data_IF_960676511669
#
_entry.id   IF_960676511669
#
_cell.length_a   1.000
_cell.length_b   1.000
_cell.length_c   1.000
_cell.angle_alpha   90.00
_cell.angle_beta   90.00
_cell.angle_gamma   90.00
#
_symmetry.space_group_name_H-M   'P 1'
#
loop_
_entity.id
_entity.type
_entity.pdbx_description
1 polymer ?
#
# COMPACT_ATOMS: atom_id res chain seq x y z
N UNK A 1 9.87 -52.99 26.74
CA UNK A 1 9.01 -52.86 25.86
C UNK A 1 9.17 -51.48 25.72
N UNK A 2 9.41 -50.55 24.56
CA UNK A 2 9.52 -49.20 24.47
C UNK A 2 8.03 -49.00 23.62
N UNK A 3 7.04 -48.53 24.19
CA UNK A 3 6.07 -47.90 23.61
C UNK A 3 6.67 -46.83 22.42
N UNK A 4 6.45 -46.64 21.19
CA UNK A 4 6.01 -45.82 20.32
C UNK A 4 5.09 -45.24 20.29
N UNK A 5 5.64 -43.70 20.35
CA UNK A 5 4.52 -42.46 20.21
C UNK A 5 3.60 -42.48 19.52
N UNK A 6 2.28 -43.02 19.46
CA UNK A 6 1.39 -42.53 18.38
C UNK A 6 0.80 -41.89 17.80
N UNK A 7 1.11 -40.76 18.23
CA UNK A 7 1.29 -39.36 17.39
C UNK A 7 2.62 -38.96 16.81
N UNK A 8 2.33 -38.60 15.37
CA UNK A 8 3.33 -38.39 14.90
C UNK A 8 4.00 -36.89 14.99
N UNK A 9 4.96 -36.52 15.93
CA UNK A 9 5.40 -35.51 16.21
C UNK A 9 5.81 -34.12 14.92
N UNK A 10 4.64 -33.95 14.67
CA UNK A 10 4.26 -32.51 14.11
C UNK A 10 4.98 -31.64 14.84
N UNK A 11 6.55 -31.90 13.79
CA UNK A 11 7.52 -30.50 14.32
C UNK A 11 6.77 -29.20 13.93
N UNK A 12 6.57 -28.65 15.21
CA UNK A 12 6.25 -27.21 15.60
C UNK A 12 6.61 -26.40 14.38
N UNK A 13 6.42 -25.97 13.61
CA UNK A 13 6.84 -24.83 12.57
C UNK A 13 7.22 -23.58 13.71
N UNK A 14 9.05 -23.72 13.87
CA UNK A 14 9.10 -22.64 14.82
C UNK A 14 7.99 -21.50 14.91
N UNK A 15 7.90 -20.73 15.92
CA UNK A 15 6.75 -19.91 15.42
C UNK A 15 8.20 -18.58 15.53
N UNK A 16 7.94 -18.25 14.34
CA UNK A 16 8.68 -16.80 14.32
C UNK A 16 7.73 -15.92 14.90
N UNK A 17 8.19 -15.80 16.19
CA UNK A 17 7.71 -14.55 17.23
C UNK A 17 7.96 -12.96 16.67
N UNK A 18 8.95 -12.54 15.76
CA UNK A 18 9.15 -11.61 15.44
C UNK A 18 9.10 -11.61 13.26
N UNK A 19 8.92 -10.48 13.08
CA UNK A 19 9.27 -10.18 11.52
C UNK A 19 10.07 -10.41 11.22
N UNK A 20 10.73 -11.09 10.14
CA UNK A 20 11.85 -11.10 9.31
C UNK A 20 12.24 -9.88 8.66
N UNK A 21 11.11 -9.23 8.60
CA UNK A 21 11.55 -7.67 7.57
C UNK A 21 11.83 -6.70 8.23
N UNK A 22 12.87 -5.87 8.02
CA UNK A 22 13.68 -5.38 9.08
C UNK A 22 12.62 -3.46 9.23
N UNK A 23 12.41 -2.92 9.92
CA UNK A 23 11.56 -1.42 9.95
C UNK A 23 12.51 -0.18 9.69
N UNK A 24 11.81 0.38 8.56
CA UNK A 24 12.19 1.72 8.39
C UNK A 24 11.86 2.72 9.31
N UNK A 25 12.98 3.47 9.98
CA UNK A 25 12.63 4.66 11.23
C UNK A 25 11.80 5.57 10.71
N UNK A 26 10.58 6.07 11.11
CA UNK A 26 9.59 7.22 10.72
C UNK A 26 10.02 8.32 10.26
N UNK A 27 11.24 8.57 9.90
CA UNK A 27 11.61 9.87 9.53
C UNK A 27 12.24 9.44 8.24
N UNK A 28 12.50 8.55 7.81
CA UNK A 28 12.39 7.86 6.63
C UNK A 28 11.39 7.19 5.59
N UNK A 29 9.92 6.99 6.35
CA UNK A 29 8.73 7.22 5.90
C UNK A 29 8.36 8.81 5.47
N UNK A 30 8.77 9.78 6.33
CA UNK A 30 8.46 10.78 5.93
C UNK A 30 8.83 11.35 5.09
N UNK A 31 9.89 11.30 4.86
CA UNK A 31 11.25 11.56 3.16
C UNK A 31 10.42 10.57 2.35
N UNK A 32 10.12 9.56 2.38
CA UNK A 32 9.55 8.69 1.30
C UNK A 32 8.10 8.97 0.95
N UNK A 33 6.80 9.89 1.91
CA UNK A 33 6.06 10.66 1.55
C UNK A 33 5.94 11.71 0.65
N UNK A 34 7.24 12.36 0.90
CA UNK A 34 7.70 14.21 0.84
C UNK A 34 8.24 13.77 -0.60
N UNK A 35 9.32 12.70 -1.05
CA UNK A 35 9.18 12.52 -2.41
C UNK A 35 8.44 11.85 -3.39
N UNK A 36 7.33 11.15 -3.11
CA UNK A 36 6.36 10.71 -3.66
C UNK A 36 5.07 11.71 -4.12
N UNK A 37 4.79 12.45 -2.92
CA UNK A 37 3.51 13.36 -3.06
C UNK A 37 4.12 14.52 -2.05
N UNK A 38 4.79 15.45 -2.34
CA UNK A 38 4.97 16.82 -1.35
C UNK A 38 3.76 17.67 -0.84
N UNK A 39 2.76 17.22 -1.30
CA UNK A 39 1.87 18.23 -0.74
C UNK A 39 1.05 17.25 -0.04
N UNK A 40 0.17 17.73 0.92
CA UNK A 40 -1.04 16.99 2.06
C UNK A 40 -2.27 17.11 0.89
N UNK A 41 -2.16 18.31 0.10
CA UNK A 41 -3.25 18.60 -1.07
C UNK A 41 -3.32 18.69 -1.93
N UNK A 42 -3.14 18.70 -2.98
CA UNK A 42 -2.93 19.10 -4.53
C UNK A 42 -3.65 18.03 -5.68
N UNK A 43 -2.88 18.18 -6.75
CA UNK A 43 -3.45 17.55 -7.83
C UNK A 43 -2.25 16.28 -8.59
N UNK A 44 -2.86 15.68 -9.21
CA UNK A 44 -1.79 14.80 -9.60
C UNK A 44 -0.72 14.78 -10.09
N UNK A 45 -0.41 16.01 -11.14
CA UNK A 45 0.23 16.71 -11.31
C UNK A 45 1.52 17.41 -10.67
N UNK A 46 1.00 17.38 -9.06
CA UNK A 46 2.39 18.23 -8.14
C UNK A 46 3.09 16.96 -8.26
N UNK A 47 2.50 15.65 -8.26
CA UNK A 47 3.46 14.18 -8.22
C UNK A 47 4.75 14.15 -9.24
N UNK A 48 5.68 14.96 -9.37
CA UNK A 48 6.71 15.28 -10.66
C UNK A 48 7.46 13.98 -10.76
N UNK A 49 8.34 13.89 -9.24
CA UNK A 49 9.03 12.62 -9.28
C UNK A 49 7.98 11.09 -9.69
N UNK A 50 7.17 10.72 -9.11
CA UNK A 50 6.22 9.70 -9.73
C UNK A 50 6.23 9.72 -11.16
N UNK A 51 5.92 10.65 -11.64
CA UNK A 51 5.39 10.96 -13.32
C UNK A 51 6.79 10.65 -13.94
N UNK A 52 8.35 10.85 -13.55
CA UNK A 52 9.31 10.84 -14.45
C UNK A 52 9.77 9.01 -13.75
N UNK A 53 9.58 8.31 -13.26
CA UNK A 53 10.19 7.05 -12.71
C UNK A 53 9.46 5.91 -13.85
N UNK A 54 8.48 6.01 -14.55
CA UNK A 54 8.26 5.05 -15.75
C UNK A 54 8.02 5.80 -16.99
N UNK A 55 8.36 4.67 -17.82
CA UNK A 55 7.61 5.15 -19.21
C UNK A 55 8.53 5.86 -20.09
N UNK A 56 10.33 5.41 -20.15
CA UNK A 56 11.18 5.81 -21.05
C UNK A 56 10.97 5.01 -22.30
N UNK A 57 10.53 3.38 -21.74
CA UNK A 57 10.33 2.56 -22.61
C UNK A 57 9.38 2.54 -23.69
N UNK A 58 9.32 2.08 -24.91
CA UNK A 58 7.96 1.69 -25.43
C UNK A 58 6.57 1.39 -24.82
N UNK A 59 6.92 -0.03 -23.86
CA UNK A 59 5.94 -0.24 -22.97
C UNK A 59 5.48 0.99 -21.73
N UNK A 60 5.22 1.87 -21.76
CA UNK A 60 4.87 3.12 -20.97
C UNK A 60 5.16 2.91 -19.46
N UNK A 61 5.05 1.68 -18.84
CA UNK A 61 4.67 1.25 -17.24
C UNK A 61 3.38 1.82 -16.76
N UNK A 62 3.51 2.79 -16.28
CA UNK A 62 2.39 3.73 -15.76
C UNK A 62 1.93 4.99 -16.41
N UNK A 63 2.36 5.27 -17.76
CA UNK A 63 1.29 5.91 -18.85
C UNK A 63 0.96 5.27 -20.07
N UNK A 64 -0.53 5.11 -20.30
CA UNK A 64 -1.27 4.55 -21.27
C UNK A 64 -1.63 5.63 -22.41
N UNK A 65 -2.06 5.30 -23.79
CA UNK A 65 -2.31 5.73 -24.53
C UNK A 65 -4.13 5.93 -24.74
N UNK A 66 -4.06 6.53 -25.00
CA UNK A 66 -5.55 7.35 -25.09
C UNK A 66 -5.66 7.60 -26.40
N UNK A 67 -7.24 8.39 -26.65
CA UNK A 67 -7.86 9.15 -27.62
C UNK A 67 -7.53 10.58 -27.02
N UNK A 68 -7.01 11.70 -28.69
CA UNK A 68 -6.83 12.70 -27.83
C UNK A 68 -7.79 13.44 -27.42
N UNK A 69 -9.37 13.12 -27.62
CA UNK A 69 -10.42 13.39 -26.89
C UNK A 69 -10.50 13.37 -25.71
N UNK A 70 -9.91 11.78 -24.73
CA UNK A 70 -9.84 12.30 -23.67
C UNK A 70 -9.10 13.12 -22.73
N UNK A 71 -7.75 13.71 -23.26
CA UNK A 71 -7.19 14.60 -22.40
C UNK A 71 -7.98 15.99 -22.26
N UNK A 72 -8.21 16.15 -21.00
CA UNK A 72 -8.88 17.49 -20.46
C UNK A 72 -7.49 18.01 -19.95
N UNK A 73 -6.99 19.48 -21.08
CA UNK A 73 -5.79 20.63 -20.67
C UNK A 73 -6.23 21.06 -19.45
N UNK A 74 -7.21 21.44 -19.19
CA UNK A 74 -7.77 22.15 -17.83
C UNK A 74 -7.91 21.42 -16.67
N UNK A 75 -7.46 20.22 -16.76
CA UNK A 75 -7.60 19.62 -15.39
C UNK A 75 -6.47 18.74 -14.84
N UNK A 76 -6.02 19.06 -13.94
CA UNK A 76 -4.31 19.51 -13.45
C UNK A 76 -4.51 17.86 -12.67
N UNK A 77 -5.21 16.95 -12.78
CA UNK A 77 -5.15 15.30 -12.48
C UNK A 77 -4.95 14.87 -13.25
N UNK A 78 -5.39 15.37 -14.71
CA UNK A 78 -4.83 14.69 -16.11
C UNK A 78 -3.46 15.09 -16.76
N UNK A 79 -2.31 14.51 -15.89
CA UNK A 79 -1.18 14.52 -16.88
C UNK A 79 -0.96 13.12 -17.83
N UNK A 80 -1.02 14.57 -18.53
CA UNK A 80 -0.80 13.92 -20.36
C UNK A 80 0.90 14.12 -21.12
N UNK A 81 0.87 13.20 -21.88
CA UNK A 81 2.26 13.86 -22.90
C UNK A 81 2.11 13.27 -24.51
N UNK A 82 2.12 13.94 -25.22
CA UNK A 82 2.20 13.48 -26.66
C UNK A 82 3.72 13.02 -26.79
N UNK A 83 3.56 11.43 -27.93
CA UNK A 83 5.33 10.87 -27.82
C UNK A 83 5.19 10.33 -29.63
N UNK A 84 6.64 10.29 -30.44
CA UNK A 84 6.11 10.06 -31.54
C UNK A 84 6.71 8.64 -31.30
N UNK A 85 5.93 7.51 -31.71
CA UNK A 85 6.64 6.22 -31.67
C UNK A 85 6.57 5.77 -33.72
N UNK A 86 7.01 4.65 -33.78
CA UNK A 86 7.24 3.96 -34.67
C UNK A 86 6.09 2.84 -35.00
N UNK A 87 4.75 3.03 -36.04
CA UNK A 87 4.14 1.82 -36.10
C UNK A 87 4.00 1.34 -37.62
N UNK A 88 4.25 0.15 -37.87
CA UNK A 88 4.00 -0.06 -39.65
C UNK A 88 4.57 0.75 -40.47
N UNK A 89 6.07 1.16 -39.90
CA UNK A 89 7.04 1.89 -40.44
C UNK A 89 6.83 3.48 -40.69
N UNK A 90 5.40 3.65 -40.19
CA UNK A 90 4.96 5.37 -40.24
C UNK A 90 5.22 5.78 -38.76
N UNK A 91 6.16 7.21 -38.93
CA UNK A 91 5.67 8.19 -37.45
C UNK A 91 4.35 8.43 -37.78
N UNK A 92 4.17 8.03 -36.10
CA UNK A 92 2.79 8.78 -35.54
C UNK A 92 3.02 8.94 -34.56
N UNK A 93 2.19 10.43 -33.94
CA UNK A 93 1.97 10.78 -32.48
C UNK A 93 0.86 10.19 -31.93
N UNK A 94 1.18 9.58 -30.39
CA UNK A 94 0.36 9.11 -29.91
C UNK A 94 0.46 9.90 -28.41
N UNK A 95 -0.93 10.09 -28.12
CA UNK A 95 -0.83 10.95 -26.80
C UNK A 95 -1.09 9.51 -25.50
N UNK A 96 -1.01 10.31 -24.49
CA UNK A 96 -0.75 9.50 -23.35
C UNK A 96 -1.16 9.80 -22.08
N UNK A 97 -2.15 9.32 -20.89
CA UNK A 97 -1.99 9.89 -19.41
C UNK A 97 -1.39 8.66 -18.92
N UNK A 98 -0.77 9.57 -17.58
CA UNK A 98 -0.39 8.65 -16.16
C UNK A 98 -1.28 8.43 -15.63
N UNK A 99 -1.13 7.52 -15.47
CA UNK A 99 -1.78 6.97 -14.13
C UNK A 99 -1.60 6.74 -12.58
N UNK A 100 -1.64 7.38 -11.75
CA UNK A 100 -1.23 7.36 -10.24
C UNK A 100 -1.38 5.98 -9.31
N UNK A 101 -1.91 5.00 -10.58
CA UNK A 101 -2.59 3.88 -9.51
C UNK A 101 -1.79 3.53 -8.48
N UNK A 102 0.05 2.70 -9.15
CA UNK A 102 0.76 2.34 -8.77
C UNK A 102 1.32 3.04 -7.50
N UNK A 103 1.93 4.53 -7.85
CA UNK A 103 2.28 5.61 -6.78
C UNK A 103 1.39 5.77 -5.60
N UNK A 104 -0.29 5.83 -5.84
CA UNK A 104 -1.43 5.67 -4.75
C UNK A 104 -1.20 4.48 -4.13
N UNK A 105 -1.15 3.33 -4.30
CA UNK A 105 -0.90 2.35 -3.71
C UNK A 105 0.68 2.33 -2.56
N UNK A 106 1.70 2.97 -2.95
CA UNK A 106 2.88 3.39 -2.08
C UNK A 106 2.47 4.29 -0.88
N UNK A 107 1.31 5.40 -1.51
CA UNK A 107 1.08 6.43 -0.64
C UNK A 107 0.34 6.37 0.34
N UNK A 108 -0.69 4.75 0.14
CA UNK A 108 -1.37 4.18 1.40
C UNK A 108 -0.80 3.77 1.94
N UNK A 109 0.01 2.53 1.50
CA UNK A 109 0.97 1.48 2.59
C UNK A 109 2.07 2.47 3.59
N UNK A 110 2.37 4.19 2.91
CA UNK A 110 3.10 5.16 3.50
C UNK A 110 2.41 5.33 4.66
N UNK A 111 1.19 5.02 4.75
CA UNK A 111 0.48 6.30 5.72
C UNK A 111 -0.46 5.20 6.76
N UNK A 112 -0.76 4.04 6.18
CA UNK A 112 -1.48 2.97 6.56
C UNK A 112 -0.89 1.26 6.86
N UNK A 113 -0.96 0.43 8.03
CA UNK A 113 -0.02 -0.20 7.92
C UNK A 113 -0.52 -1.37 7.28
N UNK A 114 -1.26 -1.33 6.32
CA UNK A 114 -2.33 -2.74 5.66
C UNK A 114 -1.13 -3.10 4.64
N UNK A 115 -1.66 -4.42 4.44
CA UNK A 115 -0.75 -4.90 3.32
C UNK A 115 -0.90 -4.83 1.91
N UNK A 116 -0.15 -5.20 0.88
CA UNK A 116 -0.20 -4.34 -0.40
C UNK A 116 -1.55 -5.31 -1.03
N UNK A 117 -1.88 -6.46 -0.90
CA UNK A 117 -3.28 -6.90 -1.17
C UNK A 117 -4.47 -6.33 -0.72
N UNK A 118 -4.20 -5.91 0.94
CA UNK A 118 -5.52 -5.37 1.24
C UNK A 118 -5.74 -4.07 0.60
N UNK A 119 -4.60 -3.20 0.19
CA UNK A 119 -4.37 -1.92 -0.82
C UNK A 119 -5.15 -2.01 -1.85
N UNK A 120 -4.59 -3.13 -2.63
CA UNK A 120 -4.97 -3.16 -4.14
C UNK A 120 -6.43 -3.89 -4.15
N UNK A 121 -7.01 -4.33 -3.04
CA UNK A 121 -8.68 -4.86 -2.76
C UNK A 121 -9.77 -3.90 -2.14
N UNK A 122 -9.04 -2.44 -2.12
CA UNK A 122 -10.26 -1.64 -1.92
C UNK A 122 -11.05 -1.18 -3.22
N UNK A 123 -12.28 -1.19 -2.31
CA UNK A 123 -13.19 -0.84 -3.23
C UNK A 123 -13.68 0.53 -3.23
N UNK A 124 -14.20 1.42 -4.43
CA UNK A 124 -14.31 3.23 -4.62
C UNK A 124 -15.02 2.96 -4.22
N UNK A 125 -16.30 2.53 -3.66
CA UNK A 125 -17.59 2.81 -3.55
C UNK A 125 -18.58 3.63 -4.61
N UNK A 126 -18.04 2.89 -6.04
CA UNK A 126 -19.11 3.36 -7.29
C UNK A 126 -20.32 2.63 -6.94
N UNK A 127 -20.58 1.31 -6.30
CA UNK A 127 -21.55 0.68 -6.43
C UNK A 127 -22.92 1.04 -5.09
N UNK A 128 -21.89 1.89 -4.09
CA UNK A 128 -22.61 2.28 -2.76
C UNK A 128 -23.69 2.58 -3.09
N UNK A 129 -24.26 2.55 -1.77
CA UNK A 129 -25.87 3.42 -1.93
C UNK A 129 -25.81 5.13 -1.80
N UNK A 130 -24.49 5.34 -0.88
CA UNK A 130 -24.19 6.17 -0.52
C UNK A 130 -22.52 6.67 -1.39
N UNK A 131 -22.47 7.66 -1.18
CA UNK A 131 -20.87 8.25 -1.98
C UNK A 131 -20.34 9.64 -0.74
N UNK A 132 -18.70 9.29 -0.53
CA UNK A 132 -17.88 10.51 -0.20
C UNK A 132 -18.21 10.93 -0.62
N UNK A 133 -18.17 12.39 -0.81
CA UNK A 133 -17.87 13.41 -1.70
C UNK A 133 -16.99 14.71 -0.88
N UNK A 134 -16.25 15.15 -1.01
CA UNK A 134 -15.72 16.86 -0.39
C UNK A 134 -16.19 16.68 0.87
N UNK A 135 -16.00 15.73 1.67
CA UNK A 135 -16.06 15.83 3.12
C UNK A 135 -17.74 15.63 3.71
N UNK A 136 -18.59 15.74 2.41
CA UNK A 136 -19.96 14.85 2.57
C UNK A 136 -20.26 13.68 2.22
N UNK A 137 -21.32 13.25 2.43
CA UNK A 137 -22.54 11.85 2.27
C UNK A 137 -23.10 11.98 1.56
N UNK A 138 -23.24 11.78 -0.02
CA UNK A 138 -24.52 12.08 -0.87
C UNK A 138 -24.98 10.90 -1.22
N UNK A 139 -25.69 10.75 -1.95
CA UNK A 139 -26.88 9.49 -2.52
C UNK A 139 -25.73 9.14 -3.39
N UNK A 140 -25.24 7.95 -4.17
CA UNK A 140 -24.54 8.00 -5.10
C UNK A 140 -25.26 8.04 -6.77
N UNK A 141 -24.48 9.10 -7.62
CA UNK A 141 -25.49 9.32 -8.76
C UNK A 141 -24.92 8.25 -10.08
N UNK A 142 -24.26 7.27 -9.82
CA UNK A 142 -23.99 5.84 -10.99
C UNK A 142 -25.57 5.26 -10.95
N UNK A 143 -25.46 5.11 -11.96
CA UNK A 143 -26.83 4.19 -12.76
C UNK A 143 -26.77 2.67 -11.89
N UNK A 144 -25.22 1.83 -11.83
CA UNK A 144 -25.22 0.99 -11.33
C UNK A 144 -25.22 0.99 -9.98
N UNK A 145 -25.14 1.79 -9.38
CA UNK A 145 -25.10 1.74 -7.37
C UNK A 145 -26.35 1.11 -7.10
N UNK A 146 -25.90 0.51 -5.93
CA UNK A 146 -27.01 -0.42 -5.33
C UNK A 146 -27.90 -0.43 -4.32
N UNK A 147 -28.93 -0.65 -4.40
CA UNK A 147 -29.83 -0.29 -2.94
C UNK A 147 -29.13 -1.19 -1.51
N UNK A 148 -28.49 -0.29 -0.64
CA UNK A 148 -28.38 -0.98 0.47
C UNK A 148 -27.21 -1.96 0.65
N UNK A 149 -25.77 -1.48 -0.55
CA UNK A 149 -24.88 -1.69 -0.58
C UNK A 149 -23.48 -0.82 -0.09
N UNK A 150 -22.73 -1.16 0.56
CA UNK A 150 -21.89 -0.70 1.26
C UNK A 150 -20.49 -1.63 1.47
N UNK A 151 -19.39 -1.06 0.72
CA UNK A 151 -18.30 -2.21 0.50
C UNK A 151 -17.21 -1.14 0.02
N UNK A 152 -17.61 0.17 -0.41
CA UNK A 152 -16.33 1.24 -0.52
C UNK A 152 -15.31 1.26 0.63
N UNK A 153 -14.31 2.02 0.06
CA UNK A 153 -13.18 2.67 0.95
C UNK A 153 -13.73 3.29 2.23
N UNK A 154 -14.39 4.14 1.74
CA UNK A 154 -15.03 5.51 2.64
C UNK A 154 -16.13 4.35 4.15
N UNK A 155 -16.02 4.99 5.01
CA UNK A 155 -17.11 4.55 5.67
C UNK A 155 -17.48 5.63 6.73
N UNK A 156 -19.04 5.42 7.15
CA UNK A 156 -19.24 6.96 7.86
C UNK A 156 -19.39 6.24 9.23
N UNK A 157 -18.95 6.54 10.02
CA UNK A 157 -19.31 6.76 11.82
C UNK A 157 -19.90 7.59 12.33
N UNK A 158 -21.03 7.06 13.26
CA UNK A 158 -21.97 7.59 13.91
C UNK A 158 -21.96 6.90 15.50
N UNK A 159 -21.66 7.89 16.12
CA UNK A 159 -22.19 7.97 17.78
C UNK A 159 -23.50 8.46 18.12
N UNK A 160 -24.41 7.63 17.95
CA UNK A 160 -25.30 7.82 18.52
C UNK A 160 -26.18 8.92 19.83
N UNK A 161 -25.01 8.31 20.60
CA UNK A 161 -24.81 8.96 21.68
C UNK A 161 -24.41 10.29 22.20
N UNK A 162 -23.62 10.97 21.39
CA UNK A 162 -22.89 12.08 21.40
C UNK A 162 -23.68 12.75 19.72
N UNK A 163 -23.95 12.03 19.03
CA UNK A 163 -24.04 12.55 17.60
C UNK A 163 -22.80 12.81 16.97
N UNK A 164 -21.99 12.72 17.02
CA UNK A 164 -20.28 12.60 16.40
C UNK A 164 -20.39 12.14 14.97
N UNK A 165 -20.09 12.65 13.96
CA UNK A 165 -19.98 11.95 12.89
C UNK A 165 -18.64 12.08 12.16
N UNK A 166 -18.03 11.18 11.77
CA UNK A 166 -16.96 11.32 11.45
C UNK A 166 -16.93 9.93 9.98
N UNK A 167 -15.88 10.32 9.19
CA UNK A 167 -15.44 9.18 8.19
C UNK A 167 -14.30 8.64 8.31
N UNK A 168 -14.28 7.37 8.34
CA UNK A 168 -12.61 6.35 8.58
C UNK A 168 -13.01 5.60 7.45
N UNK A 169 -11.98 4.60 7.28
CA UNK A 169 -11.82 3.88 6.21
C UNK A 169 -12.21 2.12 6.45
N UNK A 170 -12.94 1.56 5.64
CA UNK A 170 -13.26 0.07 5.09
C UNK A 170 -12.38 -0.85 4.62
N UNK A 171 -11.86 -1.81 5.27
CA UNK A 171 -10.69 -2.96 4.37
C UNK A 171 -11.81 -4.01 3.93
N UNK A 172 -11.79 -3.90 2.93
CA UNK A 172 -12.75 -4.88 2.10
C UNK A 172 -11.97 -6.83 2.26
N UNK A 173 -11.13 -6.43 2.80
CA UNK A 173 -10.22 -8.29 2.95
C UNK A 173 -9.39 -8.35 4.28
N UNK A 174 -9.55 -9.15 5.20
CA UNK A 174 -8.24 -9.50 6.23
C UNK A 174 -7.96 -10.54 6.39
N UNK A 175 -7.46 -10.84 5.07
CA UNK A 175 -6.71 -12.13 5.28
C UNK A 175 -7.31 -13.73 5.89
N UNK A 176 -6.45 -14.80 6.44
CA UNK A 176 -7.38 -15.76 7.22
C UNK A 176 -8.59 -15.66 8.44
N UNK A 177 -9.13 -13.97 8.65
CA UNK A 177 -9.74 -13.64 9.15
C UNK A 177 -11.39 -13.86 8.71
N UNK A 178 -11.33 -13.48 7.08
CA UNK A 178 -12.25 -13.90 5.89
C UNK A 178 -12.57 -15.50 5.82
N UNK A 179 -11.97 -16.63 6.38
CA UNK A 179 -11.91 -17.48 5.56
C UNK A 179 -13.15 -18.28 5.22
N UNK A 180 -14.15 -18.00 6.16
CA UNK A 180 -15.25 -18.28 6.71
C UNK A 180 -16.68 -17.41 6.56
N UNK A 181 -15.95 -16.13 6.09
CA UNK A 181 -17.12 -15.10 5.91
C UNK A 181 -18.10 -14.50 4.75
N UNK A 182 -18.95 -14.21 4.80
CA UNK A 182 -19.41 -13.71 3.82
C UNK A 182 -19.02 -12.35 3.00
N UNK A 183 -19.55 -12.16 1.78
CA UNK A 183 -19.21 -10.83 1.38
C UNK A 183 -19.42 -9.55 1.96
N UNK A 184 -20.05 -9.33 3.09
CA UNK A 184 -20.52 -8.19 3.82
C UNK A 184 -20.09 -8.37 5.25
N UNK A 185 -19.24 -9.05 5.51
CA UNK A 185 -18.69 -9.63 6.75
C UNK A 185 -17.35 -10.19 6.81
N UNK A 186 -16.78 -9.65 5.59
CA UNK A 186 -15.09 -9.38 5.10
C UNK A 186 -14.80 -7.89 6.02
N UNK A 187 -13.68 -8.25 5.26
CA UNK A 187 -12.79 -7.18 6.34
C UNK A 187 -12.41 -6.55 7.59
N UNK A 188 -12.33 -5.39 7.89
CA UNK A 188 -12.67 -4.63 9.04
C UNK A 188 -12.40 -2.77 8.58
N UNK A 189 -13.22 -2.30 9.78
CA UNK A 189 -13.07 -0.97 9.71
C UNK A 189 -12.02 -0.14 10.45
N UNK A 190 -11.45 1.03 9.51
CA UNK A 190 -10.18 1.87 10.53
C UNK A 190 -11.34 3.11 10.90
N UNK A 191 -11.76 3.42 12.08
CA UNK A 191 -12.51 4.31 12.69
C UNK A 191 -11.58 5.69 12.73
N UNK A 192 -11.23 6.09 12.06
CA UNK A 192 -9.46 7.33 11.65
C UNK A 192 -9.94 8.44 11.18
N UNK A 193 -10.45 9.43 10.82
CA UNK A 193 -10.48 10.18 9.68
C UNK A 193 -9.23 10.88 9.19
N UNK A 194 -8.85 10.44 8.82
CA UNK A 194 -6.67 10.46 8.35
C UNK A 194 -7.28 11.83 7.27
N UNK A 195 -7.77 13.20 7.26
CA UNK A 195 -7.70 13.87 6.00
C UNK A 195 -6.81 13.79 4.49
N UNK A 196 -5.46 13.70 5.06
CA UNK A 196 -4.88 13.17 3.65
C UNK A 196 -4.98 12.38 2.83
N UNK A 197 -5.49 10.81 3.46
CA UNK A 197 -6.05 9.68 3.29
C UNK A 197 -6.63 9.54 2.48
N UNK A 198 -8.01 10.39 2.80
CA UNK A 198 -9.41 10.02 2.22
C UNK A 198 -9.14 11.46 0.93
N UNK A 199 -8.57 12.74 1.49
CA UNK A 199 -8.76 13.30 0.29
C UNK A 199 -7.98 12.98 -1.05
N UNK A 200 -6.68 12.07 -1.00
CA UNK A 200 -5.91 11.50 -2.28
C UNK A 200 -6.95 10.36 -2.64
N UNK A 201 -7.35 9.66 -1.77
CA UNK A 201 -8.12 8.36 -2.28
C UNK A 201 -9.61 8.35 -2.70
N UNK A 202 -10.28 9.76 -2.65
CA UNK A 202 -11.24 10.67 -3.26
C UNK A 202 -10.29 10.74 -4.67
N UNK A 203 -9.54 11.27 -4.97
CA UNK A 203 -8.75 11.63 -5.78
C UNK A 203 -8.31 10.76 -6.90
N UNK A 204 -8.55 9.98 -6.49
CA UNK A 204 -7.76 9.12 -7.18
C UNK A 204 -9.52 7.92 -7.76
N UNK A 205 -10.23 7.85 -6.90
CA UNK A 205 -11.85 7.91 -7.10
C UNK A 205 -11.95 8.09 -8.22
N UNK A 206 -12.34 9.67 -7.83
CA UNK A 206 -12.45 10.79 -9.58
C UNK A 206 -11.90 10.37 -10.40
N UNK A 207 -10.17 10.77 -10.42
CA UNK A 207 -9.52 10.40 -11.54
C UNK A 207 -9.68 9.01 -12.04
N UNK A 208 -10.10 7.81 -11.41
CA UNK A 208 -10.58 6.47 -12.13
C UNK A 208 -11.79 6.71 -12.98
N UNK A 209 -12.83 7.15 -12.31
CA UNK A 209 -14.21 7.24 -12.93
C UNK A 209 -13.87 8.00 -14.02
N UNK A 210 -13.22 9.06 -14.04
CA UNK A 210 -12.83 10.29 -15.67
C UNK A 210 -11.86 8.94 -16.59
N UNK A 211 -10.89 8.62 -16.26
CA UNK A 211 -9.82 8.09 -17.27
C UNK A 211 -9.87 6.50 -17.26
N UNK A 212 -10.47 5.57 -16.44
CA UNK A 212 -11.14 4.49 -16.53
C UNK A 212 -12.33 4.05 -15.94
N UNK A 213 -13.18 4.24 -16.31
CA UNK A 213 -14.29 4.23 -15.96
C UNK A 213 -14.83 2.68 -16.29
N UNK A 214 -15.65 2.22 -15.22
CA UNK A 214 -16.15 0.84 -15.20
C UNK A 214 -17.99 0.89 -15.09
N UNK A 215 -18.73 -0.17 -15.73
CA UNK A 215 -19.99 0.16 -16.23
C UNK A 215 -21.37 -0.73 -15.07
N UNK A 216 -20.29 -1.33 -14.56
CA UNK A 216 -20.70 -2.46 -13.29
C UNK A 216 -19.36 -2.84 -12.77
N UNK A 217 -19.56 -2.82 -11.30
CA UNK A 217 -19.02 -4.24 -10.68
C UNK A 217 -18.33 -5.36 -11.11
N UNK A 218 -16.90 -5.35 -10.51
CA UNK A 218 -16.31 -6.63 -11.58
C UNK A 218 -16.52 -8.09 -10.74
N UNK A 219 -17.13 -8.81 -11.32
CA UNK A 219 -17.17 -10.24 -10.61
C UNK A 219 -15.40 -10.87 -9.96
N UNK A 220 -15.33 -11.20 -9.22
CA UNK A 220 -14.07 -11.13 -8.16
C UNK A 220 -13.82 -12.82 -8.48
N UNK A 221 -14.85 -13.62 -9.07
CA UNK A 221 -14.40 -15.21 -9.59
C UNK A 221 -13.29 -14.68 -11.04
N UNK A 222 -13.32 -14.06 -11.53
CA UNK A 222 -12.53 -13.21 -12.87
C UNK A 222 -11.20 -13.47 -12.87
N UNK A 223 -10.68 -13.33 -11.44
CA UNK A 223 -9.12 -12.45 -10.86
C UNK A 223 -8.42 -14.00 -10.67
N UNK A 224 -7.17 -13.64 -11.99
CA UNK A 224 -6.18 -14.56 -11.72
C UNK A 224 -5.37 -14.42 -10.65
N UNK A 225 -3.83 -15.26 -10.86
CA UNK A 225 -3.26 -15.24 -9.83
C UNK A 225 -2.01 -13.92 -9.83
N UNK A 226 -2.49 -13.26 -10.62
CA UNK A 226 -1.37 -11.94 -11.26
C UNK A 226 -2.28 -10.76 -10.27
N UNK A 227 -3.31 -11.15 -10.00
CA UNK A 227 -4.61 -10.36 -9.31
C UNK A 227 -4.44 -10.73 -7.95
N UNK A 228 -4.02 -11.89 -7.38
CA UNK A 228 -4.53 -11.94 -6.17
C UNK A 228 -3.36 -13.03 -5.59
N UNK A 229 -1.97 -12.19 -5.75
CA UNK A 229 -1.04 -12.75 -5.18
C UNK A 229 -0.53 -14.37 -5.39
N UNK A 230 -1.47 -15.08 -4.98
CA UNK A 230 -1.29 -16.25 -5.21
C UNK A 230 -2.64 -17.46 -5.37
N UNK A 231 -2.39 -18.38 -5.79
CA UNK A 231 -4.18 -19.08 -6.21
C UNK A 231 -4.71 -19.17 -4.94
N UNK A 232 -6.13 -18.69 -5.39
CA UNK A 232 -7.31 -18.83 -4.78
C UNK A 232 -8.27 -19.66 -5.36
N UNK A 233 -8.98 -20.41 -4.53
CA UNK A 233 -10.56 -21.38 -4.55
C UNK A 233 -11.49 -20.72 -5.60
N UNK A 234 -11.58 -21.13 -6.22
CA UNK A 234 -13.16 -20.28 -7.17
C UNK A 234 -14.05 -19.68 -5.65
N UNK A 235 -14.64 -20.97 -4.84
CA UNK A 235 -15.52 -20.53 -3.79
C UNK A 235 -14.66 -19.63 -2.95
N UNK A 236 -13.71 -18.96 -2.79
CA UNK A 236 -12.43 -18.18 -2.38
C UNK A 236 -13.33 -16.87 -3.21
N UNK A 237 -13.11 -17.39 -4.04
CA UNK A 237 -13.34 -15.91 -5.39
C UNK A 237 -14.81 -15.52 -5.04
N UNK A 238 -15.63 -16.51 -5.33
CA UNK A 238 -17.12 -16.31 -5.46
C UNK A 238 -17.99 -15.88 -4.07
N UNK A 239 -16.92 -15.78 -2.72
CA UNK A 239 -17.33 -15.20 -1.70
C UNK A 239 -16.79 -14.42 -1.16
N UNK A 240 -15.86 -13.63 -2.76
CA UNK A 240 -15.74 -12.21 -1.91
C UNK A 240 -16.73 -11.18 -3.06
N UNK A 241 -18.02 -12.18 -3.73
CA UNK A 241 -18.68 -11.12 -4.39
C UNK A 241 -17.99 -10.24 -5.55
N UNK A 242 -18.64 -9.00 -6.17
CA UNK A 242 -18.47 -8.16 -6.72
C UNK A 242 -17.83 -6.72 -5.94
N UNK A 243 -16.62 -6.58 -6.64
CA UNK A 243 -16.06 -5.20 -6.53
C UNK A 243 -15.67 -4.11 -7.44
N UNK A 244 -16.08 -3.18 -7.24
CA UNK A 244 -15.52 -1.76 -8.18
C UNK A 244 -14.12 -1.27 -7.20
N UNK A 245 -12.68 -2.17 -8.14
CA UNK A 245 -11.62 -1.72 -7.63
C UNK A 245 -11.46 -0.37 -7.62
N UNK A 246 -10.97 -0.29 -6.69
CA UNK A 246 -9.96 1.77 -6.67
C UNK A 246 -8.42 1.60 -7.44
N UNK A 247 -8.04 0.72 -7.19
CA UNK A 247 -6.66 0.57 -7.37
C UNK A 247 -6.80 -0.71 -8.71
N UNK A 248 -7.80 -0.08 -9.55
CA UNK A 248 -8.01 -0.76 -11.09
C UNK A 248 -6.44 0.01 -12.12
N UNK A 249 -6.41 -1.22 -12.76
CA UNK A 249 -5.17 -0.89 -13.83
C UNK A 249 -5.77 -0.44 -14.92
N UNK A 250 -5.85 0.75 -15.11
CA UNK A 250 -5.89 2.01 -16.82
C UNK A 250 -5.00 1.24 -17.39
N UNK A 251 -3.64 1.07 -17.14
CA UNK A 251 -1.90 0.62 -18.10
C UNK A 251 -2.52 -0.95 -18.56
N UNK A 252 -3.29 -1.71 -18.36
CA UNK A 252 -2.84 -2.83 -18.65
C UNK A 252 -3.68 -3.36 -20.25
N UNK A 253 -2.76 -3.80 -20.74
CA UNK A 253 -3.26 -4.26 -22.55
C UNK A 253 -4.38 -4.49 -22.80
N UNK A 254 -5.51 -5.80 -21.69
CA UNK A 254 -6.52 -5.82 -22.00
C UNK A 254 -7.57 -5.39 -21.20
N UNK A 255 -8.64 -5.27 -22.51
CA UNK A 255 -9.88 -3.99 -21.86
C UNK A 255 -10.54 -4.69 -20.77
N UNK A 256 -10.49 -6.53 -20.31
CA UNK A 256 -10.97 -6.68 -19.67
C UNK A 256 -9.92 -7.05 -17.58
N UNK A 257 -8.73 -6.67 -18.09
CA UNK A 257 -7.82 -6.43 -16.80
C UNK A 257 -7.66 -5.10 -16.67
N UNK A 258 -8.05 -4.28 -17.51
CA UNK A 258 -8.46 -2.57 -17.09
C UNK A 258 -9.15 -2.13 -15.81
N UNK A 259 -10.15 -3.20 -15.55
CA UNK A 259 -11.03 -3.14 -14.30
C UNK A 259 -10.93 -3.92 -13.08
N UNK A 260 -9.56 -5.25 -13.17
CA UNK A 260 -9.19 -5.29 -12.15
C UNK A 260 -7.87 -5.00 -11.69
N UNK A 261 -7.42 -5.25 -10.21
CA UNK A 261 -6.26 -4.70 -9.07
C UNK A 261 -5.34 -4.56 -9.96
N UNK A 262 -4.29 -3.45 -10.07
CA UNK A 262 -3.16 -3.12 -10.19
C UNK A 262 -2.17 -4.90 -9.96
N UNK A 263 -1.20 -5.33 -10.80
CA UNK A 263 -0.24 -6.18 -10.35
C UNK A 263 0.97 -5.63 -9.00
N UNK A 264 1.27 -6.46 -8.51
CA UNK A 264 2.36 -6.10 -7.57
C UNK A 264 3.63 -5.89 -7.48
N UNK A 265 4.03 -6.41 -9.12
CA UNK A 265 5.37 -6.22 -9.75
C UNK A 265 5.24 -5.27 -10.34
N UNK A 266 3.94 -4.16 -10.50
CA UNK A 266 3.99 -2.44 -10.98
C UNK A 266 4.33 -1.83 -10.22
N UNK A 267 3.94 -1.88 -8.98
CA UNK A 267 4.08 -1.36 -7.34
C UNK A 267 5.34 -1.29 -7.21
N UNK A 268 6.37 -2.64 -6.85
CA UNK A 268 7.45 -3.04 -6.69
C UNK A 268 8.15 -2.47 -7.15
N UNK A 269 8.41 -2.34 -8.72
CA UNK A 269 9.30 -0.93 -9.45
C UNK A 269 9.27 0.18 -8.81
N UNK A 270 8.12 0.71 -8.95
CA UNK A 270 8.10 2.03 -8.33
C UNK A 270 8.56 2.01 -6.69
N UNK A 271 8.63 1.32 -5.99
CA UNK A 271 9.00 1.01 -4.68
C UNK A 271 10.29 0.90 -4.72
N UNK A 272 11.02 -0.17 -5.06
CA UNK A 272 12.52 0.25 -5.40
C UNK A 272 12.77 1.69 -6.05
N UNK A 273 12.54 2.31 -6.83
CA UNK A 273 13.00 3.27 -7.12
C UNK A 273 13.13 4.23 -6.37
N UNK A 274 11.95 4.50 -5.54
CA UNK A 274 11.53 5.53 -3.98
C UNK A 274 12.93 5.07 -3.19
N UNK A 275 13.28 3.82 -3.04
CA UNK A 275 13.91 3.46 -2.08
C UNK A 275 15.47 4.40 -2.43
N UNK A 276 15.47 3.75 -4.07
CA UNK A 276 16.83 4.33 -4.45
C UNK A 276 17.01 6.09 -4.11
N UNK A 277 15.62 6.54 -4.35
CA UNK A 277 15.78 7.75 -4.33
C UNK A 277 15.69 8.68 -2.88
N UNK A 278 15.55 7.71 -1.74
CA UNK A 278 15.63 8.71 -0.34
C UNK A 278 16.91 7.64 -0.44
N UNK A 279 18.05 6.52 -0.57
CA UNK A 279 18.92 6.41 -0.80
C UNK A 279 20.29 7.26 -0.66
N UNK A 280 19.62 7.81 -2.07
CA UNK A 280 20.48 9.26 -2.66
C UNK A 280 20.33 10.15 -1.96
N UNK A 281 19.25 10.94 -1.00
CA UNK A 281 18.74 11.95 -0.25
C UNK A 281 19.88 11.69 0.81
N UNK A 282 19.57 10.57 1.21
CA UNK A 282 20.19 10.28 2.80
C UNK A 282 22.03 10.42 2.38
N UNK A 283 22.25 10.23 1.76
CA UNK A 283 23.82 10.42 1.18
C UNK A 283 24.11 11.96 1.05
N UNK A 284 23.45 13.07 0.55
CA UNK A 284 23.29 14.00 0.31
C UNK A 284 23.28 14.88 1.83
N UNK A 285 22.55 14.57 2.61
CA UNK A 285 21.97 15.01 3.77
C UNK A 285 23.28 14.65 4.84
N UNK A 286 24.24 13.64 4.73
CA UNK A 286 25.13 12.93 5.68
C UNK A 286 24.86 12.02 6.60
N UNK A 287 23.51 11.39 6.23
CA UNK A 287 23.39 10.43 6.86
C UNK A 287 23.93 8.93 6.39
N UNK A 288 25.19 8.63 6.69
CA UNK A 288 26.23 7.90 6.59
C UNK A 288 26.56 7.16 7.60
N UNK A 289 26.47 5.86 7.57
CA UNK A 289 27.36 4.69 8.61
C UNK A 289 28.87 5.02 9.72
N UNK A 290 28.52 4.60 10.84
CA UNK A 290 30.02 4.64 11.79
C UNK A 290 31.18 5.00 10.87
N UNK A 291 31.07 4.02 10.14
CA UNK A 291 32.32 3.74 9.35
C UNK A 291 32.59 4.61 8.09
N UNK A 292 31.62 6.04 7.76
CA UNK A 292 31.71 6.70 7.15
C UNK A 292 30.92 6.17 5.56
N UNK A 293 30.36 4.65 5.75
CA UNK A 293 29.98 4.04 4.67
C UNK A 293 28.83 4.52 4.28
N UNK A 294 28.06 5.15 2.75
CA UNK A 294 26.83 5.16 2.75
C UNK A 294 25.84 4.06 2.87
N UNK A 295 24.63 3.94 3.62
CA UNK A 295 24.04 3.51 4.05
C UNK A 295 22.94 2.79 2.54
N UNK A 296 23.28 1.18 2.12
CA UNK A 296 22.84 0.90 0.99
C UNK A 296 20.71 0.27 1.52
N UNK A 297 20.36 1.05 0.79
CA UNK A 297 18.75 0.21 0.65
C UNK A 297 18.30 -0.77 -0.14
N UNK A 298 19.31 -0.48 -1.27
CA UNK A 298 18.43 -1.10 -2.97
C UNK A 298 19.88 -1.83 -3.19
N UNK A 299 20.25 -3.23 -3.45
CA UNK A 299 21.51 -3.78 -4.26
C UNK A 299 20.83 -3.94 -5.45
N UNK A 300 22.08 -3.52 -6.37
CA UNK A 300 22.46 -3.98 -8.10
C UNK A 300 21.30 -3.10 -8.76
N UNK A 301 20.62 -1.85 -7.94
CA UNK A 301 20.57 -0.92 -8.46
C UNK A 301 20.83 -0.04 -10.13
N UNK A 302 21.46 -0.48 -10.59
CA UNK A 302 22.20 -0.08 -11.84
C UNK A 302 22.52 -0.71 -13.29
N UNK A 303 22.20 -1.74 -13.17
CA UNK A 303 22.17 -2.67 -14.03
C UNK A 303 21.02 -2.94 -14.57
N UNK A 304 20.39 -2.00 -15.24
CA UNK A 304 19.08 -1.16 -15.73
C UNK A 304 18.41 -2.11 -16.40
N UNK A 305 18.99 -3.10 -17.24
CA UNK A 305 18.07 -4.29 -17.74
C UNK A 305 17.88 -5.65 -17.27
N UNK A 306 18.05 -5.98 -15.76
CA UNK A 306 17.80 -7.27 -15.28
C UNK A 306 17.42 -7.06 -13.84
N UNK A 307 16.28 -6.39 -14.20
CA UNK A 307 15.09 -5.84 -13.26
C UNK A 307 14.69 -7.26 -12.48
N UNK A 308 15.09 -8.34 -12.74
CA UNK A 308 15.16 -9.82 -11.55
C UNK A 308 16.01 -9.81 -10.71
N UNK A 309 16.98 -9.02 -10.74
CA UNK A 309 17.58 -9.44 -9.45
C UNK A 309 17.99 -7.89 -9.06
N UNK A 310 17.11 -7.17 -8.56
CA UNK A 310 17.22 -6.26 -7.86
C UNK A 310 16.33 -6.65 -6.24
N UNK A 311 17.58 -6.66 -5.18
CA UNK A 311 17.08 -6.92 -4.05
C UNK A 311 16.95 -5.49 -3.18
N UNK A 312 16.70 -5.70 -1.80
CA UNK A 312 16.14 -5.01 -0.68
C UNK A 312 15.95 -5.70 0.43
N UNK A 313 16.07 -5.06 1.26
CA UNK A 313 16.28 -5.65 2.97
C UNK A 313 14.70 -5.32 3.59
N UNK A 314 14.08 -4.06 2.76
CA UNK A 314 12.97 -3.53 2.94
C UNK A 314 11.84 -3.77 1.69
N UNK A 315 11.39 -5.12 1.60
CA UNK A 315 9.96 -5.10 0.80
C UNK A 315 9.11 -4.52 1.04
N UNK A 316 7.88 -4.44 -0.12
CA UNK A 316 6.91 -3.34 0.00
C UNK A 316 6.02 -3.94 2.11
N UNK A 317 6.29 -5.27 2.16
CA UNK A 317 6.13 -5.55 3.64
C UNK A 317 6.42 -5.06 5.05
N UNK A 318 7.96 -4.50 4.76
CA UNK A 318 8.76 -3.59 5.90
C UNK A 318 7.74 -2.51 6.24
N UNK A 319 7.19 -1.50 5.04
CA UNK A 319 6.22 -0.34 5.21
C UNK A 319 5.05 -0.56 6.43
N UNK A 320 4.80 -1.68 6.76
CA UNK A 320 3.52 -2.43 7.55
C UNK A 320 4.41 -2.82 9.07
N UNK A 321 5.32 -3.37 8.68
CA UNK A 321 6.37 -3.74 9.94
C UNK A 321 6.76 -2.35 10.53
N UNK A 322 7.29 -1.74 9.98
CA UNK A 322 7.97 -0.10 10.18
C UNK A 322 6.41 0.61 10.89
N UNK A 323 5.32 0.79 10.34
CA UNK A 323 4.34 1.82 10.59
C UNK A 323 3.76 1.19 11.63
N UNK A 324 4.07 0.06 12.17
CA UNK A 324 3.36 -0.90 13.62
C UNK A 324 4.56 -0.52 14.23
N UNK A 325 5.40 -1.10 14.03
CA UNK A 325 6.70 -0.90 15.14
C UNK A 325 6.65 1.01 15.57
N UNK A 326 6.61 1.57 14.69
CA UNK A 326 6.44 2.86 15.03
C UNK A 326 5.35 3.41 16.12
N UNK A 327 4.37 3.20 15.52
CA UNK A 327 2.84 3.28 16.33
C UNK A 327 3.16 2.22 17.48
N UNK A 328 3.87 1.64 18.00
CA UNK A 328 4.08 0.68 19.57
C UNK A 328 5.01 1.16 20.23
N UNK A 329 5.81 1.45 19.88
CA UNK A 329 7.64 1.97 20.00
C UNK A 329 7.41 2.86 20.26
N UNK A 330 7.37 4.18 19.65
CA UNK A 330 7.57 5.13 19.08
C UNK A 330 6.70 6.36 20.20
N UNK A 331 5.92 6.14 19.69
CA UNK A 331 3.97 7.04 19.78
C UNK A 331 3.75 6.13 20.97
N UNK A 332 3.97 4.99 21.71
CA UNK A 332 3.40 4.49 22.15
C UNK A 332 2.25 4.33 22.71
N UNK A 333 1.54 4.01 21.31
CA UNK A 333 -0.20 3.56 21.13
C UNK A 333 -0.43 2.06 21.80
N UNK A 334 -1.28 2.31 22.75
CA UNK A 334 -1.72 1.07 22.90
C UNK A 334 -1.68 0.05 21.81
N UNK A 335 -0.95 -1.53 22.09
CA UNK A 335 -1.34 -2.66 21.08
C UNK A 335 -2.00 -3.19 20.67
N UNK A 336 -3.49 -3.25 21.45
CA UNK A 336 -5.19 -3.46 20.91
C UNK A 336 -5.16 -2.32 19.89
N UNK A 337 -5.41 -1.22 20.08
CA UNK A 337 -5.38 0.14 18.96
C UNK A 337 -4.55 0.07 17.67
N UNK A 338 -3.40 -0.41 17.65
CA UNK A 338 -2.53 -0.71 16.13
C UNK A 338 -2.71 -2.17 16.30
N UNK A 339 -3.35 -3.26 16.60
CA UNK A 339 -3.40 -4.28 16.26
C UNK A 339 -4.83 -4.70 15.59
N UNK A 340 -6.10 -4.22 16.40
CA UNK A 340 -7.50 -4.21 15.88
C UNK A 340 -7.48 -3.37 15.02
N UNK A 341 -7.72 -1.84 15.22
CA UNK A 341 -8.07 -0.93 14.61
C UNK A 341 -7.43 -0.36 13.50
N UNK A 342 -5.53 -0.79 13.20
CA UNK A 342 -5.23 -0.41 12.35
C UNK A 342 -4.23 -1.49 11.15
N UNK A 343 -4.13 -2.37 12.11
CA UNK A 343 -3.33 -3.61 11.34
C UNK A 343 -4.54 -5.04 11.34
N UNK A 344 -5.46 -4.85 11.67
CA UNK A 344 -6.87 -5.94 11.28
C UNK A 344 -6.23 -7.28 11.71
N UNK A 345 -5.15 -7.05 13.01
CA UNK A 345 -5.28 -8.87 13.10
C UNK A 345 -6.26 -9.33 14.06
N UNK A 346 -6.82 -10.80 13.80
CA UNK A 346 -7.67 -11.16 14.45
C UNK A 346 -7.33 -11.84 15.90
N UNK A 347 -5.48 -11.90 16.35
CA UNK A 347 -5.41 -12.81 17.19
C UNK A 347 -5.15 -11.58 18.63
N UNK A 348 -4.76 -10.52 18.82
CA UNK A 348 -5.11 -9.69 19.55
C UNK A 348 -6.25 -9.63 20.14
N UNK A 349 -6.94 -11.04 20.82
CA UNK A 349 -7.56 -11.64 22.47
C UNK A 349 -8.15 -10.34 22.27
N UNK A 350 -9.45 -11.41 22.34
CA UNK A 350 -10.78 -11.27 23.71
C UNK A 350 -10.79 -9.91 24.39
N UNK A 351 -9.73 -9.73 24.57
CA UNK A 351 -9.86 -8.41 26.36
C UNK A 351 -10.33 -7.55 25.20
N UNK A 352 -9.61 -7.04 24.37
CA UNK A 352 -10.07 -5.82 23.52
C UNK A 352 -11.72 -5.59 23.26
N UNK A 353 -12.34 -6.34 22.88
CA UNK A 353 -13.65 -7.27 23.07
C UNK A 353 -14.42 -5.69 23.51
N UNK A 354 -14.54 -5.80 24.95
CA UNK A 354 -14.65 -4.60 26.04
C UNK A 354 -14.67 -3.60 25.85
N UNK A 355 -13.55 -3.49 25.12
CA UNK A 355 -13.26 -1.75 25.15
C UNK A 355 -13.83 -0.54 23.64
N UNK A 356 -14.65 -0.19 24.01
CA UNK A 356 -15.42 1.01 23.17
C UNK A 356 -14.42 1.76 22.97
N UNK A 357 -13.57 1.82 21.97
CA UNK A 357 -13.23 3.24 21.17
C UNK A 357 -14.00 3.42 19.90
N UNK A 358 -14.44 4.72 20.92
CA UNK A 358 -15.29 5.68 19.53
C UNK A 358 -14.32 6.08 18.53
N UNK A 359 -14.80 6.51 17.80
CA UNK A 359 -14.58 7.55 16.83
C UNK A 359 -13.09 8.73 16.91
N UNK A 360 -14.14 9.32 18.45
CA UNK A 360 -13.73 10.41 18.59
C UNK A 360 -12.29 10.41 19.28
N UNK A 361 -12.40 9.22 19.98
CA UNK A 361 -11.15 8.61 21.12
C UNK A 361 -9.91 8.37 20.40
N UNK A 362 -10.48 7.43 19.29
CA UNK A 362 -9.52 7.30 18.02
C UNK A 362 -9.00 8.22 17.22
N UNK A 363 -9.57 9.19 16.66
CA UNK A 363 -8.88 10.79 16.21
C UNK A 363 -7.85 11.29 16.79
N UNK A 364 -8.48 11.64 18.59
CA UNK A 364 -7.16 12.39 19.50
C UNK A 364 -6.02 11.03 19.53
N UNK A 365 -6.37 9.68 19.55
CA UNK A 365 -4.87 9.04 20.43
C UNK A 365 -4.10 9.18 18.96
N UNK A 366 -4.99 9.28 17.76
CA UNK A 366 -3.84 9.17 16.29
C UNK A 366 -3.20 10.50 16.41
N UNK A 367 -3.97 11.62 16.71
CA UNK A 367 -3.35 13.04 16.57
C UNK A 367 -2.09 13.11 17.50
N UNK A 368 -2.21 12.91 19.11
CA UNK A 368 -1.06 12.60 19.86
C UNK A 368 0.03 11.44 18.85
N UNK A 369 -0.38 10.66 18.63
CA UNK A 369 0.55 9.68 18.61
C UNK A 369 1.76 10.28 16.67
N UNK A 370 0.97 10.98 15.92
CA UNK A 370 1.93 11.72 14.95
C UNK A 370 2.06 12.87 15.60
N UNK A 371 2.05 14.04 16.68
CA UNK A 371 3.21 14.56 17.00
C UNK A 371 4.53 13.64 17.91
N UNK A 372 3.70 12.87 18.86
CA UNK A 372 4.89 12.03 19.09
C UNK A 372 5.99 11.46 18.31
N UNK A 373 5.51 10.89 17.16
CA UNK A 373 6.22 10.39 16.30
C UNK A 373 6.76 11.54 15.24
N UNK A 374 6.64 12.92 15.18
CA UNK A 374 7.51 13.84 14.18
C UNK A 374 8.49 14.29 15.54
N UNK A 375 8.25 14.36 17.06
CA UNK A 375 9.54 15.06 18.12
C UNK A 375 10.41 13.55 17.92
N UNK A 376 9.81 12.40 18.13
CA UNK A 376 11.16 11.03 18.25
C UNK A 376 11.27 10.63 17.07
N UNK A 377 11.03 11.24 15.44
CA UNK A 377 12.04 10.80 14.09
C UNK A 377 13.37 10.66 14.35
N UNK A 378 13.90 11.79 15.04
CA UNK A 378 15.50 11.38 14.50
C UNK A 378 16.33 10.75 15.60
N UNK A 379 15.86 10.60 16.69
CA UNK A 379 16.14 9.17 17.59
C UNK A 379 16.05 7.83 17.23
N UNK A 380 15.37 8.05 16.52
CA UNK A 380 14.75 6.73 15.30
C UNK A 380 15.63 6.29 14.91
N UNK A 381 16.15 7.04 13.88
CA UNK A 381 16.88 7.29 12.68
C UNK A 381 18.38 6.81 13.70
N UNK A 382 18.64 7.62 14.51
CA UNK A 382 20.11 7.01 15.13
C UNK A 382 20.32 5.58 15.39
N UNK A 383 19.49 5.04 16.09
CA UNK A 383 18.69 3.53 16.30
C UNK A 383 19.45 2.95 14.72
N UNK A 384 18.24 2.97 14.64
CA UNK A 384 18.00 2.39 12.35
C UNK A 384 19.73 2.49 12.27
N UNK A 385 20.43 3.48 12.61
CA UNK A 385 21.78 3.58 11.93
C UNK A 385 22.72 2.71 12.50
N UNK A 386 22.34 2.19 13.73
CA UNK A 386 23.42 1.60 14.68
C UNK A 386 22.48 0.36 14.43
N UNK A 387 21.65 -0.08 14.16
CA UNK A 387 21.40 -1.65 13.82
C UNK A 387 21.53 -1.59 12.15
N UNK A 388 21.81 -1.13 11.41
CA UNK A 388 22.22 -1.46 10.10
C UNK A 388 24.22 -1.33 9.90
N UNK A 389 24.78 -1.29 10.87
CA UNK A 389 25.65 -1.28 11.06
C UNK A 389 26.27 -2.62 12.13
N UNK A 390 25.51 -3.11 12.75
CA UNK A 390 25.44 -4.49 13.64
C UNK A 390 25.33 -5.24 12.32
N UNK A 391 24.34 -5.23 11.50
CA UNK A 391 23.88 -6.02 10.23
C UNK A 391 24.70 -6.53 9.90
N UNK A 392 25.75 -4.94 9.06
CA UNK A 392 26.72 -4.88 8.16
C UNK A 392 28.19 -5.51 8.84
N UNK A 393 28.41 -5.72 9.97
CA UNK A 393 29.16 -6.42 10.67
C UNK A 393 28.96 -7.81 10.72
N UNK A 394 27.64 -8.21 11.14
CA UNK A 394 27.14 -10.00 11.47
C UNK A 394 27.21 -10.51 9.56
N UNK A 395 27.15 -9.61 8.71
CA UNK A 395 26.81 -10.21 7.25
C UNK A 395 28.74 -10.45 7.08
N UNK A 396 29.31 -9.10 7.51
CA UNK A 396 30.96 -9.91 6.91
C UNK A 396 31.10 -10.85 7.78
N UNK A 397 31.09 -11.09 9.36
CA UNK A 397 31.71 -12.30 10.02
C UNK A 397 30.70 -13.89 9.39
N UNK A 398 29.86 -13.32 8.51
CA UNK A 398 29.16 -14.76 8.24
C UNK A 398 29.56 -15.21 7.14
N UNK A 399 30.54 -14.10 6.22
CA UNK A 399 31.49 -14.19 5.23
C UNK A 399 32.68 -14.61 5.39
N UNK A 400 33.46 -14.15 6.60
CA UNK A 400 34.90 -14.75 7.14
C UNK A 400 34.34 -16.51 8.03
N UNK A 401 33.13 -16.70 8.10
CA UNK A 401 33.07 -18.53 8.89
C UNK A 401 32.85 -19.16 7.82
N UNK A 402 32.58 -18.55 6.53
CA UNK A 402 32.33 -19.56 5.26
C UNK A 402 33.38 -21.09 5.33
N UNK A 403 33.16 -22.10 4.35
CA UNK A 403 32.98 -23.96 4.86
C UNK A 403 34.90 -23.96 4.77
N UNK A 404 35.72 -22.68 4.40
CA UNK A 404 37.47 -22.75 4.26
C UNK A 404 37.71 -22.68 5.59
N UNK A 405 37.06 -22.57 6.71
CA UNK A 405 37.21 -22.62 8.06
C UNK A 405 37.34 -24.16 8.54
N UNK A 406 36.70 -24.72 8.39
CA UNK A 406 37.13 -26.55 8.38
C UNK A 406 37.53 -27.36 7.97
N UNK A 407 38.32 -26.76 7.16
CA UNK A 407 39.60 -27.12 6.16
C UNK A 407 41.13 -26.88 6.47
N UNK A 408 41.15 -26.23 7.75
CA UNK A 408 42.03 -26.50 8.34
C UNK A 408 43.00 -27.05 9.59
#
# INVERSE_FOLDING_TARGET
RLYANPFEQVKAKGNNTESVHNPLPYRYICDLRHILCPMPRGHFSDWKWAQQQTGQGFRGGDWFEVDESLIDKNDLDCVWRSKEVTRSSKRITIHQIWSPVASMVLFIKLHLPLRTYQVRMLDSGEADTLRYENGNWIENPHDFALNRYSKGVFRQFKDNATGFESTGLYISTNKTADQNKDEFERGYEIPWQNEGVLYWLEKLRNWQEKYNPISKPTDCTTLEVKHTISKRSKAFLSAMGHSCFLFRDATANKPEDKVKPIQDSAISKVWYKLLYQLEQNLLVSGDILSDGTALRLVHDYGKAYKLAKKSTEFPLHSLRVSLITCYIMDAQLPLPVVSKLLAGHSRIIMTVYYTKLTPAVMKEKMTEANKLLDDKSQESVRTFLKDAEMRQIECKMAYHNGPSIEAA
#
